data_IF_034996853552
#
_entry.id   IF_034996853552
#
_cell.length_a   1.000
_cell.length_b   1.000
_cell.length_c   1.000
_cell.angle_alpha   90.00
_cell.angle_beta   90.00
_cell.angle_gamma   90.00
#
_symmetry.space_group_name_H-M   'P 1'
#
loop_
_entity.id
_entity.type
_entity.pdbx_description
1 polymer ?
#
# COMPACT_ATOMS: atom_id res chain seq x y z
N UNK A 1 -3.68 17.63 12.59
CA UNK A 1 -3.35 16.83 11.44
C UNK A 1 -2.31 16.06 11.68
N UNK A 2 -0.41 16.87 11.50
CA UNK A 2 0.86 16.19 11.86
C UNK A 2 0.78 15.33 12.59
N UNK A 3 0.17 15.69 13.86
CA UNK A 3 -0.10 13.95 14.64
C UNK A 3 -0.55 13.05 14.99
N UNK A 4 -1.49 13.04 13.72
CA UNK A 4 -2.26 11.65 13.14
C UNK A 4 -1.25 11.00 12.12
N UNK A 5 -0.21 11.86 11.44
CA UNK A 5 0.44 11.17 10.82
C UNK A 5 1.66 10.77 11.64
N UNK A 6 2.19 11.25 12.10
CA UNK A 6 3.35 10.85 13.68
C UNK A 6 3.15 9.69 14.03
N UNK A 7 1.61 9.57 14.07
CA UNK A 7 1.33 8.76 15.19
C UNK A 7 0.97 7.14 14.31
N UNK A 8 0.60 7.64 13.22
CA UNK A 8 0.14 6.48 11.73
C UNK A 8 2.17 5.49 11.74
N UNK A 9 2.51 6.41 11.09
CA UNK A 9 3.86 6.13 10.86
C UNK A 9 4.26 5.23 12.11
N UNK A 10 4.44 5.86 13.18
CA UNK A 10 4.86 5.35 14.47
C UNK A 10 4.23 3.64 14.39
N UNK A 11 2.64 3.79 14.46
CA UNK A 11 1.70 2.43 14.21
C UNK A 11 2.51 1.22 13.23
N UNK A 12 2.75 2.10 12.02
CA UNK A 12 2.77 1.28 10.72
C UNK A 12 4.51 0.54 10.89
N UNK A 13 5.47 1.43 11.94
CA UNK A 13 6.98 0.86 11.62
C UNK A 13 6.92 -0.23 13.16
N UNK A 14 5.87 0.18 13.94
CA UNK A 14 5.88 -1.16 14.81
C UNK A 14 5.27 -2.07 14.46
N UNK A 15 4.27 -2.48 13.75
CA UNK A 15 3.62 -3.68 12.95
C UNK A 15 4.89 -4.26 11.85
N UNK A 16 5.56 -3.61 11.43
CA UNK A 16 6.55 -3.82 10.48
C UNK A 16 7.92 -4.78 11.01
N UNK A 17 8.18 -4.09 11.62
CA UNK A 17 8.91 -4.97 13.24
C UNK A 17 8.04 -6.22 13.89
N UNK A 18 6.75 -5.83 14.39
CA UNK A 18 6.76 -7.11 15.07
C UNK A 18 6.44 -8.31 14.12
N UNK A 19 5.72 -7.80 12.80
CA UNK A 19 6.03 -8.81 11.70
C UNK A 19 7.67 -9.39 11.41
N UNK A 20 8.57 -8.57 11.16
CA UNK A 20 9.93 -9.31 11.17
C UNK A 20 10.42 -10.31 12.28
N UNK A 21 10.23 -9.85 13.42
CA UNK A 21 10.47 -10.66 14.74
C UNK A 21 8.84 -12.03 14.26
N UNK A 22 8.22 -12.25 14.74
CA UNK A 22 7.46 -12.82 13.94
C UNK A 22 7.80 -14.06 12.99
N UNK A 23 8.13 -13.76 12.02
CA UNK A 23 9.05 -14.18 10.90
C UNK A 23 10.12 -14.91 10.84
N UNK A 24 11.33 -14.16 11.92
CA UNK A 24 12.36 -14.85 12.39
C UNK A 24 12.19 -15.90 13.82
N UNK A 25 11.34 -15.95 14.26
CA UNK A 25 11.03 -16.80 15.19
C UNK A 25 10.72 -18.11 14.68
N UNK A 26 9.19 -17.93 13.84
CA UNK A 26 8.75 -18.71 12.86
C UNK A 26 9.86 -19.73 12.17
N UNK A 27 10.72 -18.81 11.62
CA UNK A 27 12.15 -19.47 10.75
C UNK A 27 13.08 -20.58 11.95
N UNK A 28 13.69 -19.88 13.04
CA UNK A 28 14.17 -20.40 14.13
C UNK A 28 13.47 -21.51 14.24
N UNK A 29 12.23 -21.49 14.82
CA UNK A 29 11.27 -22.92 15.11
C UNK A 29 11.35 -23.95 14.10
N UNK A 30 10.99 -23.65 12.74
CA UNK A 30 11.34 -24.60 11.97
C UNK A 30 12.26 -25.33 11.73
N UNK A 31 13.25 -24.25 11.34
CA UNK A 31 14.54 -24.54 11.30
C UNK A 31 15.30 -25.49 12.16
N UNK A 32 15.25 -25.40 13.44
CA UNK A 32 15.31 -26.21 14.36
C UNK A 32 14.23 -27.53 14.37
N UNK A 33 13.76 -27.25 13.73
CA UNK A 33 12.48 -28.77 14.12
C UNK A 33 12.84 -29.92 12.85
N UNK A 34 13.44 -29.09 12.21
CA UNK A 34 14.10 -29.93 10.46
C UNK A 34 15.55 -30.59 10.94
N UNK A 35 16.51 -29.43 11.39
CA UNK A 35 17.83 -29.75 11.66
C UNK A 35 18.38 -29.69 12.57
N UNK A 36 18.57 -30.29 13.89
CA UNK A 36 18.48 -29.82 15.65
C UNK A 36 19.95 -29.57 15.13
N UNK A 37 20.91 -29.57 14.74
CA UNK A 37 22.45 -29.21 13.98
C UNK A 37 22.72 -27.99 13.89
N UNK A 38 21.85 -26.76 13.75
CA UNK A 38 22.22 -25.16 13.13
C UNK A 38 21.38 -24.93 12.51
N UNK A 39 19.77 -25.66 12.26
CA UNK A 39 19.05 -25.15 11.82
C UNK A 39 18.15 -24.10 11.48
N UNK A 40 17.84 -23.90 12.81
CA UNK A 40 17.50 -22.36 13.48
C UNK A 40 18.19 -21.55 12.97
N UNK A 41 19.55 -21.00 12.85
CA UNK A 41 20.19 -20.22 12.35
C UNK A 41 19.85 -19.64 10.38
N UNK A 42 19.53 -21.38 10.19
CA UNK A 42 19.49 -21.38 8.42
C UNK A 42 18.23 -20.99 8.44
N UNK A 43 17.13 -21.06 9.19
CA UNK A 43 15.91 -20.36 9.22
C UNK A 43 15.76 -18.56 9.41
N UNK A 44 16.44 -18.78 10.25
CA UNK A 44 16.66 -17.34 10.68
C UNK A 44 16.99 -16.86 9.04
N UNK A 45 18.09 -16.94 8.34
CA UNK A 45 18.65 -16.46 7.00
C UNK A 45 17.56 -16.28 6.30
N UNK A 46 16.80 -17.67 5.68
CA UNK A 46 15.54 -17.70 4.96
C UNK A 46 14.51 -17.03 5.57
N UNK A 47 14.13 -16.73 7.01
CA UNK A 47 13.23 -15.57 7.49
C UNK A 47 13.45 -14.24 7.10
N UNK A 48 14.51 -13.74 7.10
CA UNK A 48 15.46 -12.49 6.78
C UNK A 48 15.64 -12.14 5.47
N UNK A 49 15.26 -13.20 4.99
CA UNK A 49 15.66 -12.49 3.14
C UNK A 49 14.09 -12.80 2.67
N UNK A 50 12.85 -13.65 2.94
CA UNK A 50 12.03 -13.45 2.74
C UNK A 50 11.18 -12.19 2.72
N UNK A 51 11.49 -12.06 4.22
CA UNK A 51 11.03 -10.50 5.01
C UNK A 51 11.89 -9.15 4.10
N UNK A 52 13.04 -9.09 3.92
CA UNK A 52 13.67 -8.20 3.10
C UNK A 52 13.03 -8.33 1.88
N UNK A 53 12.86 -9.47 0.73
CA UNK A 53 12.19 -8.98 -0.62
C UNK A 53 11.12 -8.60 -0.69
N UNK A 54 10.02 -9.50 0.76
CA UNK A 54 8.81 -8.83 0.74
C UNK A 54 8.60 -7.20 1.16
N UNK A 55 9.47 -7.00 1.85
CA UNK A 55 9.37 -5.51 2.21
C UNK A 55 10.18 -4.41 0.81
N UNK A 56 11.09 -4.83 0.03
CA UNK A 56 10.80 -4.43 -1.48
C UNK A 56 10.07 -4.52 -1.94
N UNK A 57 9.08 -5.82 -1.82
CA UNK A 57 8.27 -5.77 -2.74
C UNK A 57 6.87 -4.42 -2.70
N UNK A 58 6.74 -4.39 -1.54
CA UNK A 58 5.90 -3.46 -0.81
C UNK A 58 5.87 -2.02 -1.10
N UNK A 59 7.47 -1.77 -0.55
CA UNK A 59 7.24 -0.43 -0.69
C UNK A 59 7.62 0.11 -1.90
N UNK A 60 7.97 -0.70 -2.97
CA UNK A 60 8.11 -0.39 -4.56
C UNK A 60 7.08 -0.28 -5.30
N UNK A 61 6.23 -1.35 -5.08
CA UNK A 61 4.68 -1.75 -5.84
C UNK A 61 3.83 -1.40 -4.97
N UNK A 62 3.69 -1.52 -3.45
CA UNK A 62 2.36 -1.99 -2.84
C UNK A 62 1.52 -1.45 -3.31
N UNK A 63 1.49 0.27 -3.60
CA UNK A 63 -0.10 0.81 -4.23
C UNK A 63 -0.55 0.30 -5.54
N UNK A 64 0.47 0.07 -6.43
CA UNK A 64 0.11 -0.97 -7.65
C UNK A 64 -0.63 -2.02 -7.99
N UNK A 65 -0.17 -2.85 -6.48
CA UNK A 65 -0.70 -3.90 -5.90
C UNK A 65 -1.97 -3.36 -5.03
N UNK A 66 -1.92 -2.63 -4.24
CA UNK A 66 -2.99 -2.34 -4.02
C UNK A 66 -4.40 -2.18 -4.81
N UNK A 67 -4.52 -1.40 -5.78
CA UNK A 67 -5.18 -0.95 -7.26
C UNK A 67 -5.48 -1.63 -8.21
N UNK A 68 -4.57 -3.03 -8.25
CA UNK A 68 -4.66 -4.18 -9.27
C UNK A 68 -5.84 -5.16 -8.01
N UNK A 69 -5.49 -5.71 -6.91
CA UNK A 69 -6.56 -6.25 -5.97
C UNK A 69 -7.53 -5.57 -6.01
N UNK A 70 -7.70 -4.32 -5.95
CA UNK A 70 -9.07 -3.70 -5.98
C UNK A 70 -9.43 -2.99 -7.62
N UNK A 71 -9.34 -4.47 -8.31
CA UNK A 71 -9.91 -3.93 -9.75
C UNK A 71 -9.69 -2.40 -10.70
N UNK A 72 -8.97 -1.65 -9.75
CA UNK A 72 -8.93 -0.51 -10.24
C UNK A 72 -8.32 -0.32 -11.87
N UNK A 73 -9.17 0.52 -13.05
CA UNK A 73 -8.07 1.25 -13.79
C UNK A 73 -8.26 2.54 -13.97
N UNK A 74 -6.96 2.77 -14.48
CA UNK A 74 -6.37 4.19 -14.54
C UNK A 74 -7.30 4.79 -15.69
N UNK A 75 -8.15 5.83 -15.29
CA UNK A 75 -9.11 6.57 -16.41
C UNK A 75 -8.49 7.79 -16.90
N UNK A 76 -8.60 8.54 -17.98
CA UNK A 76 -8.16 9.35 -18.84
C UNK A 76 -9.35 10.63 -18.63
N UNK A 77 -9.02 11.92 -18.47
CA UNK A 77 -9.83 12.81 -18.43
C UNK A 77 -11.20 12.85 -19.29
N UNK A 78 -10.80 12.68 -20.76
CA UNK A 78 -12.09 12.53 -21.74
C UNK A 78 -12.91 11.31 -21.26
N UNK A 79 -12.24 10.19 -20.80
CA UNK A 79 -13.46 9.26 -20.32
C UNK A 79 -14.21 9.85 -19.14
N UNK A 80 -14.16 10.59 -18.11
CA UNK A 80 -14.59 10.90 -16.34
C UNK A 80 -14.07 12.44 -16.19
N UNK A 81 -14.57 13.34 -17.33
CA UNK A 81 -14.36 14.72 -16.58
C UNK A 81 -14.41 15.13 -15.53
N UNK A 82 -15.59 14.81 -15.09
CA UNK A 82 -16.51 15.31 -14.04
C UNK A 82 -15.51 14.99 -12.49
N UNK A 83 -14.94 13.64 -12.69
CA UNK A 83 -14.09 13.32 -11.51
C UNK A 83 -12.84 13.89 -11.80
N UNK A 84 -12.62 14.04 -12.91
CA UNK A 84 -10.77 14.79 -12.85
C UNK A 84 -10.86 16.59 -12.71
N UNK A 85 -12.11 17.01 -13.04
CA UNK A 85 -12.08 18.64 -12.38
C UNK A 85 -12.27 18.39 -10.95
N UNK A 86 -13.39 17.82 -10.24
CA UNK A 86 -13.01 17.43 -8.89
C UNK A 86 -11.59 16.77 -7.91
N UNK A 87 -11.16 16.27 -8.61
CA UNK A 87 -10.14 15.77 -8.09
C UNK A 87 -8.91 17.20 -8.24
N UNK A 88 -9.04 17.43 -9.07
CA UNK A 88 -8.11 18.90 -9.83
C UNK A 88 -8.41 19.86 -8.52
N UNK A 89 -9.63 20.03 -8.29
CA UNK A 89 -9.69 21.54 -7.19
C UNK A 89 -9.35 20.65 -5.96
N UNK A 90 -9.82 19.90 -5.59
CA UNK A 90 -8.86 19.23 -4.32
C UNK A 90 -7.60 19.05 -4.48
N UNK A 91 -7.09 18.89 -5.36
CA UNK A 91 -5.21 18.98 -5.86
C UNK A 91 -4.82 20.39 -5.13
N UNK A 92 -5.72 21.46 -5.90
CA UNK A 92 -5.56 22.66 -5.73
C UNK A 92 -5.50 23.34 -4.37
N UNK A 93 -7.05 22.79 -3.56
CA UNK A 93 -7.53 23.20 -1.97
C UNK A 93 -6.18 22.68 -0.94
N UNK A 94 -5.15 21.42 -1.67
CA UNK A 94 -4.55 20.57 -0.97
C UNK A 94 -3.02 20.91 -0.92
N UNK A 95 -2.72 22.25 -2.01
CA UNK A 95 -1.47 22.43 -2.14
C UNK A 95 -0.63 21.30 -2.87
N UNK A 96 -1.50 19.97 -3.49
CA UNK A 96 -0.06 18.65 -3.70
C UNK A 96 0.64 19.39 -5.06
N UNK A 97 1.82 18.71 -5.61
CA UNK A 97 2.69 19.43 -6.22
C UNK A 97 2.57 18.79 -7.60
N UNK A 98 1.89 17.79 -7.79
CA UNK A 98 1.39 16.93 -8.91
C UNK A 98 0.07 16.64 -9.06
N UNK A 99 -0.57 16.34 -9.97
CA UNK A 99 -2.17 15.73 -10.48
C UNK A 99 -1.84 14.04 -9.66
N UNK A 100 -2.90 13.58 -8.78
CA UNK A 100 -2.65 12.60 -8.55
C UNK A 100 -3.28 11.36 -10.11
N UNK A 101 -2.74 10.06 -10.24
CA UNK A 101 -3.59 9.25 -11.33
C UNK A 101 -4.83 9.11 -10.38
N UNK A 102 -5.92 8.72 -11.36
CA UNK A 102 -7.17 8.66 -11.40
C UNK A 102 -7.79 6.92 -11.38
N UNK A 103 -8.47 6.67 -11.03
CA UNK A 103 -8.86 5.10 -11.29
C UNK A 103 -10.26 4.99 -10.81
N UNK A 104 -10.79 4.29 -11.76
CA UNK A 104 -12.27 3.86 -11.24
C UNK A 104 -12.53 2.55 -11.02
N UNK A 105 -13.27 1.73 -9.92
CA UNK A 105 -13.60 0.49 -9.63
C UNK A 105 -14.89 0.27 -10.19
N UNK A 106 -14.85 -0.54 -10.72
CA UNK A 106 -16.19 -1.08 -11.17
C UNK A 106 -17.07 -1.48 -10.02
N UNK A 107 -17.64 -0.95 -9.02
CA UNK A 107 -18.44 -1.64 -7.62
C UNK A 107 -19.39 -0.04 -7.72
N UNK A 108 -20.52 -1.01 -7.02
CA UNK A 108 -21.98 -0.22 -7.24
C UNK A 108 -21.80 0.74 -5.96
N UNK A 109 -21.22 0.07 -4.54
CA UNK A 109 -21.19 0.48 -3.76
C UNK A 109 -20.44 1.75 -3.31
N UNK A 110 -20.67 2.94 -2.99
CA UNK A 110 -19.78 4.40 -2.87
C UNK A 110 -18.40 3.98 -1.84
N UNK A 111 -17.46 4.39 -2.84
CA UNK A 111 -16.48 4.09 -1.84
C UNK A 111 -15.34 4.94 -2.76
N UNK A 112 -14.30 5.42 -1.84
CA UNK A 112 -13.07 5.83 -2.47
C UNK A 112 -11.93 6.04 -1.47
N UNK A 113 -10.66 5.95 -1.86
CA UNK A 113 -9.64 5.93 -1.30
C UNK A 113 -8.07 6.16 -2.05
N UNK A 114 -7.51 6.34 -1.28
CA UNK A 114 -6.18 7.29 -1.90
C UNK A 114 -4.75 6.47 -1.25
N UNK A 115 -3.82 6.48 -2.24
CA UNK A 115 -2.29 5.59 -1.91
C UNK A 115 -1.69 6.53 -2.56
N UNK A 116 -0.17 5.95 -1.98
CA UNK A 116 0.84 6.74 -2.42
C UNK A 116 1.70 6.82 -1.30
N UNK A 117 3.47 6.44 -1.77
CA UNK A 117 3.84 6.61 -0.73
C UNK A 117 4.53 8.23 -0.48
N UNK A 118 4.42 9.34 -1.50
CA UNK A 118 4.35 10.56 -1.13
C UNK A 118 3.31 11.35 -2.26
N UNK A 119 3.25 12.45 -2.27
CA UNK A 119 2.29 13.51 -3.27
C UNK A 119 2.88 13.38 -4.79
N UNK A 120 3.67 13.09 -5.07
CA UNK A 120 3.76 12.67 -6.07
C UNK A 120 3.75 11.60 -7.13
N UNK A 121 3.57 10.61 -6.48
CA UNK A 121 3.12 9.37 -6.55
C UNK A 121 2.00 8.78 -5.52
N UNK A 122 0.95 9.74 -5.71
CA UNK A 122 -0.05 9.64 -4.87
C UNK A 122 -1.13 9.32 -6.33
N UNK A 123 -2.22 8.31 -5.81
CA UNK A 123 -3.42 7.72 -6.69
C UNK A 123 -4.56 7.85 -5.89
N UNK A 124 -6.06 8.45 -6.65
CA UNK A 124 -6.91 8.44 -6.18
C UNK A 124 -8.07 7.34 -6.87
N UNK A 125 -8.74 6.26 -6.27
CA UNK A 125 -9.63 5.15 -6.69
C UNK A 125 -10.69 5.91 -6.42
N UNK A 126 -11.92 5.65 -7.24
CA UNK A 126 -13.13 5.84 -6.62
C UNK A 126 -13.99 4.73 -7.82
N UNK A 127 -14.61 4.28 -6.83
CA UNK A 127 -16.11 3.58 -7.18
C UNK A 127 -17.22 4.01 -8.14
N UNK A 128 -17.53 3.50 -8.87
CA UNK A 128 -18.58 3.83 -9.94
C UNK A 128 -19.83 4.55 -9.34
N UNK A 129 -19.99 3.55 -7.87
CA UNK A 129 -21.38 4.39 -7.46
C UNK A 129 -21.07 5.55 -6.95
N UNK A 130 -20.04 6.10 -6.71
CA UNK A 130 -19.79 8.12 -6.48
C UNK A 130 -19.76 8.42 -7.55
N UNK A 131 -19.20 8.23 -8.55
CA UNK A 131 -18.76 8.82 -10.56
C UNK A 131 -20.51 9.04 -10.92
N UNK A 132 -21.48 8.11 -10.52
CA UNK A 132 -22.33 8.28 -11.45
C UNK A 132 -23.58 8.25 -10.98
N UNK A 133 -23.89 9.45 -9.39
CA UNK A 133 -24.61 9.88 -8.86
C UNK A 133 -25.09 11.06 -9.45
#
# INVERSE_FOLDING_TARGET
MWELIEANRRKSLILFISLGLTLILLGYFFGSAYYPDGGGFIGIFFALLIWGILSLISYFSGSKILLAVSGAKEVTRDVHPQLFNVVEEMKISAGLPAMPKIYIINEIAPNAFATGRNPSHAAVAATEGICCR
#
